data_IF_611418685209
#
_entry.id   IF_611418685209
#
_cell.length_a   1.000
_cell.length_b   1.000
_cell.length_c   1.000
_cell.angle_alpha   90.00
_cell.angle_beta   90.00
_cell.angle_gamma   90.00
#
_symmetry.space_group_name_H-M   'P 1'
#
loop_
_entity.id
_entity.type
_entity.pdbx_description
1 polymer ?
#
# COMPACT_ATOMS: atom_id res chain seq x y z
N UNK A 1 -17.79 -6.67 11.52
CA UNK A 1 -16.81 -7.51 11.29
C UNK A 1 -15.56 -7.64 11.85
N UNK A 2 -15.20 -9.21 12.18
CA UNK A 2 -14.31 -9.77 12.63
C UNK A 2 -13.67 -10.78 12.08
N UNK A 3 -12.38 -10.56 11.92
CA UNK A 3 -11.67 -11.43 10.34
C UNK A 3 -10.08 -10.87 9.99
N UNK A 4 -9.59 -11.70 9.60
CA UNK A 4 -8.18 -11.41 9.33
C UNK A 4 -8.02 -11.10 7.56
N UNK A 5 -7.45 -10.07 7.10
CA UNK A 5 -7.23 -10.16 5.51
C UNK A 5 -6.36 -11.31 5.63
N UNK A 6 -6.91 -11.66 4.08
CA UNK A 6 -5.59 -12.80 3.70
C UNK A 6 -6.26 -13.11 1.86
N UNK A 7 -5.27 -13.48 1.19
CA UNK A 7 -5.21 -13.73 0.10
C UNK A 7 -6.48 -14.51 -0.46
N UNK A 8 -7.21 -14.48 -1.55
CA UNK A 8 -8.25 -15.34 -2.09
C UNK A 8 -7.66 -16.15 -3.62
N UNK A 9 -8.23 -17.15 -3.92
CA UNK A 9 -7.73 -18.24 -4.58
C UNK A 9 -7.13 -17.09 -6.02
N UNK A 10 -7.46 -16.07 -6.68
CA UNK A 10 -6.96 -15.41 -7.63
C UNK A 10 -5.81 -14.33 -7.13
N UNK A 11 -5.87 -14.20 -5.44
CA UNK A 11 -4.66 -13.02 -5.44
C UNK A 11 -3.72 -13.84 -4.74
N UNK A 12 -1.84 -13.52 -5.31
CA UNK A 12 -1.06 -14.47 -4.64
C UNK A 12 -1.04 -14.05 -3.32
N UNK A 13 -0.58 -12.67 -2.94
CA UNK A 13 -0.47 -12.04 -1.77
C UNK A 13 -1.58 -10.85 -1.31
N UNK A 14 -1.48 -10.29 -0.20
CA UNK A 14 -2.19 -9.26 -0.08
C UNK A 14 -1.01 -8.48 1.45
N UNK A 15 -0.36 -7.58 1.09
CA UNK A 15 0.72 -6.97 1.90
C UNK A 15 0.39 -5.52 2.07
N UNK A 16 0.71 -4.70 3.37
CA UNK A 16 0.51 -3.46 3.45
C UNK A 16 1.98 -2.61 3.09
N UNK A 17 1.88 -1.71 2.24
CA UNK A 17 2.89 -0.95 1.76
C UNK A 17 3.16 -0.07 2.65
N UNK A 18 4.89 0.29 2.83
CA UNK A 18 5.11 1.73 3.68
C UNK A 18 5.58 2.40 2.39
N UNK A 19 5.77 3.84 2.96
CA UNK A 19 6.40 4.64 2.01
C UNK A 19 7.74 4.50 0.91
N UNK A 20 8.65 3.51 1.53
CA UNK A 20 9.48 2.82 1.11
C UNK A 20 9.19 1.44 0.16
N UNK A 21 8.28 1.19 0.36
CA UNK A 21 7.54 0.54 -0.80
C UNK A 21 6.76 0.79 -2.28
N UNK A 22 7.06 2.10 -2.25
CA UNK A 22 5.82 3.32 -3.28
C UNK A 22 6.43 2.27 -4.68
N UNK A 23 7.52 1.66 -4.41
CA UNK A 23 7.99 1.04 -6.27
C UNK A 23 7.38 -0.25 -6.64
N UNK A 24 6.54 -0.62 -5.45
CA UNK A 24 5.97 -2.05 -5.79
C UNK A 24 4.56 -1.48 -6.54
N UNK A 25 3.75 -0.44 -6.50
CA UNK A 25 2.41 -0.07 -7.05
C UNK A 25 2.75 0.37 -7.94
N UNK A 26 1.67 1.20 -8.84
CA UNK A 26 1.74 2.24 -10.19
C UNK A 26 2.04 3.41 -10.13
N UNK A 27 2.77 3.95 -11.17
CA UNK A 27 3.29 5.56 -10.94
C UNK A 27 2.52 6.55 -10.44
N UNK A 28 0.97 6.26 -10.50
CA UNK A 28 -0.30 7.20 -10.02
C UNK A 28 -0.55 6.98 -8.79
N UNK A 29 0.27 5.50 -8.07
CA UNK A 29 -0.13 5.25 -6.57
C UNK A 29 1.30 6.23 -5.85
N UNK A 30 2.50 6.19 -6.64
CA UNK A 30 3.33 6.96 -5.76
C UNK A 30 3.76 8.20 -5.78
N UNK A 31 2.69 9.07 -6.66
CA UNK A 31 2.51 9.98 -6.54
C UNK A 31 1.19 10.59 -5.11
N UNK A 32 0.42 9.89 -5.14
CA UNK A 32 -0.10 9.98 -3.40
C UNK A 32 0.39 9.47 -2.58
N UNK A 33 1.78 8.66 -2.68
CA UNK A 33 2.81 8.12 -1.22
C UNK A 33 3.68 9.49 -0.80
N UNK A 34 3.93 9.94 -2.04
CA UNK A 34 4.69 11.07 -1.96
C UNK A 34 4.01 12.66 -1.47
N UNK A 35 3.00 12.69 -1.69
CA UNK A 35 2.16 13.60 -1.63
C UNK A 35 1.47 13.32 -0.02
N UNK A 36 1.01 12.12 0.36
CA UNK A 36 1.27 11.63 1.93
C UNK A 36 2.56 11.62 3.05
N UNK A 37 3.21 11.52 2.66
CA UNK A 37 4.38 11.86 3.21
C UNK A 37 4.81 13.12 3.21
N UNK A 38 4.80 14.16 2.47
CA UNK A 38 4.76 15.55 2.41
C UNK A 38 3.83 15.88 3.99
N UNK A 39 2.78 15.26 3.81
CA UNK A 39 1.72 15.84 5.03
C UNK A 39 1.91 15.04 6.23
N UNK A 40 2.90 14.08 6.00
CA UNK A 40 3.28 13.81 7.62
C UNK A 40 2.16 12.50 7.79
N UNK A 41 1.19 12.11 7.31
CA UNK A 41 0.33 10.98 7.20
C UNK A 41 1.20 9.63 6.91
N UNK A 42 2.41 9.62 6.27
CA UNK A 42 2.39 8.33 5.78
C UNK A 42 3.87 8.36 6.29
N UNK A 43 4.65 7.75 7.03
CA UNK A 43 6.03 7.25 7.56
C UNK A 43 7.06 6.63 6.20
#
# INVERSE_FOLDING_TARGET
>A
YTGDIRAASEIDEVVWLQYQDKERSSPVDQIIFDYLKDKGQLT
#
